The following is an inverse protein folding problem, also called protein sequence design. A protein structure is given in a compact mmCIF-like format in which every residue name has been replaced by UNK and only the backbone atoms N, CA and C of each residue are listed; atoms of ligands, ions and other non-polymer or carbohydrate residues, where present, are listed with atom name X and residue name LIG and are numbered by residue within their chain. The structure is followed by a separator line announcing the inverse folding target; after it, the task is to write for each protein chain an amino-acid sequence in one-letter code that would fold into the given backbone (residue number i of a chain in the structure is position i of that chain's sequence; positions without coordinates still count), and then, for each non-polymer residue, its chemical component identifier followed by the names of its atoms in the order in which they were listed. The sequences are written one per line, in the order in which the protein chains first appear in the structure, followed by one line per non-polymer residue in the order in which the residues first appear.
data_IF_971079418925
#
_entry.id   IF_971079418925
#
_cell.length_a   1.000
_cell.length_b   1.000
_cell.length_c   1.000
_cell.angle_alpha   90.00
_cell.angle_beta   90.00
_cell.angle_gamma   90.00
#
_symmetry.space_group_name_H-M   'P 1'
#
loop_
_entity.id
_entity.type
_entity.pdbx_description
1 polymer ?
#
# COMPACT_ATOMS: atom_id res chain seq x y z
N UNK A 1 -15.98 -1.30 -8.02
CA UNK A 1 -15.19 -1.02 -6.79
C UNK A 1 -15.02 0.34 -6.69
N UNK A 2 -15.06 0.47 -4.90
CA UNK A 2 -13.68 1.79 -4.96
C UNK A 2 -12.52 1.18 -4.49
N UNK A 3 -11.48 1.25 -5.10
CA UNK A 3 -9.88 0.87 -4.73
C UNK A 3 -9.17 2.19 -4.46
N UNK A 4 -8.81 1.76 -2.82
CA UNK A 4 -7.84 2.44 -2.53
C UNK A 4 -6.21 2.35 -2.55
N UNK A 5 -5.98 2.73 -3.43
CA UNK A 5 -4.31 2.60 -3.78
C UNK A 5 -3.61 3.55 -3.14
N UNK A 6 -2.56 2.58 -1.70
CA UNK A 6 -1.74 3.03 -1.09
C UNK A 6 -0.62 3.56 -1.57
N UNK A 7 0.41 4.00 -1.87
CA UNK A 7 1.58 4.55 -1.93
C UNK A 7 2.70 5.75 -1.35
N UNK A 8 3.98 5.31 -1.38
CA UNK A 8 5.06 6.07 -0.62
C UNK A 8 5.62 5.83 0.39
N UNK A 9 5.00 5.75 1.47
CA UNK A 9 5.73 5.09 2.80
C UNK A 9 7.00 5.55 3.43
N UNK A 10 7.64 5.07 4.51
CA UNK A 10 8.33 5.59 5.44
C UNK A 10 9.63 4.79 4.83
N UNK A 11 9.97 4.00 3.84
CA UNK A 11 10.95 2.98 3.66
C UNK A 11 11.95 3.88 2.75
N UNK A 12 13.53 2.98 2.74
CA UNK A 12 13.96 3.52 1.74
C UNK A 12 13.66 3.65 0.06
N UNK A 13 12.68 3.02 -0.23
CA UNK A 13 11.99 2.73 -1.50
C UNK A 13 11.21 3.38 -1.37
N UNK A 14 10.78 4.52 -0.40
CA UNK A 14 9.51 5.62 -1.16
C UNK A 14 9.69 5.84 -2.54
N UNK A 15 10.52 6.96 -3.20
CA UNK A 15 10.12 6.76 -4.26
C UNK A 15 9.72 5.81 -5.49
N UNK A 16 10.65 4.63 -5.44
CA UNK A 16 10.00 3.94 -5.92
C UNK A 16 8.55 3.04 -5.83
N UNK A 17 8.15 3.44 -5.19
CA UNK A 17 6.38 3.18 -4.54
C UNK A 17 5.77 4.19 -5.46
N UNK A 18 6.27 5.47 -5.40
CA UNK A 18 5.39 6.33 -6.35
C UNK A 18 5.41 5.87 -7.72
N UNK A 19 6.56 5.53 -8.02
CA UNK A 19 6.47 5.08 -9.52
C UNK A 19 5.66 4.00 -10.47
N UNK A 20 6.07 3.15 -9.07
CA UNK A 20 5.43 1.94 -9.33
C UNK A 20 3.78 1.93 -8.56
N UNK A 21 3.14 2.66 -7.75
CA UNK A 21 1.85 3.01 -7.87
C UNK A 21 1.02 3.87 -9.12
N UNK A 22 2.42 4.39 -9.87
CA UNK A 22 1.66 5.22 -10.98
C UNK A 22 1.55 3.95 -12.05
N UNK A 23 2.06 3.25 -11.93
CA UNK A 23 2.16 2.12 -13.08
C UNK A 23 0.89 1.33 -12.70
N UNK A 24 0.78 0.89 -11.57
CA UNK A 24 -0.54 0.25 -11.33
C UNK A 24 -1.95 1.00 -11.53
N UNK A 25 -2.10 2.47 -11.30
CA UNK A 25 -3.13 3.10 -11.79
C UNK A 25 -3.50 3.57 -13.15
N UNK A 26 -2.45 3.35 -13.87
CA UNK A 26 -2.56 3.54 -15.35
C UNK A 26 -3.38 2.03 -15.79
N UNK A 27 -3.25 1.10 -15.06
CA UNK A 27 -3.36 -0.13 -15.03
C UNK A 27 -4.95 -0.61 -14.68
N UNK A 28 -5.43 -0.09 -13.74
CA UNK A 28 -6.51 -0.41 -13.18
C UNK A 28 -7.76 -0.21 -14.14
N UNK A 29 -8.62 -1.30 -14.30
CA UNK A 29 -9.56 -0.52 -15.18
C UNK A 29 -10.49 -0.08 -15.16
N UNK A 30 -11.26 0.98 -15.91
CA UNK A 30 -11.82 2.13 -15.82
C UNK A 30 -13.47 2.42 -15.23
N UNK A 31 -14.13 1.14 -15.33
CA UNK A 31 -14.84 0.57 -14.36
C UNK A 31 -14.79 0.85 -12.52
N UNK A 32 -13.84 0.95 -12.66
CA UNK A 32 -13.40 1.12 -10.74
C UNK A 32 -12.91 2.61 -10.63
N UNK A 33 -13.45 3.00 -9.51
CA UNK A 33 -13.12 4.49 -8.98
C UNK A 33 -11.62 4.05 -7.74
N UNK A 34 -10.79 4.78 -7.83
CA UNK A 34 -9.53 5.12 -7.42
C UNK A 34 -9.11 6.44 -6.23
N UNK A 35 -9.49 5.68 -5.11
CA UNK A 35 -9.22 6.74 -3.92
C UNK A 35 -7.20 6.76 -3.90
N UNK A 36 -6.61 7.72 -4.11
CA UNK A 36 -5.42 8.25 -3.81
C UNK A 36 -5.23 8.61 -2.44
N UNK A 37 -4.27 7.35 -1.74
CA UNK A 37 -3.72 7.86 -0.61
C UNK A 37 -2.45 7.98 -0.39
N UNK A 38 -1.63 9.11 -0.59
CA UNK A 38 0.01 9.25 -0.06
C UNK A 38 0.33 9.31 0.95
N UNK A 39 1.62 7.95 1.77
CA UNK A 39 1.96 8.18 2.72
C UNK A 39 3.27 9.02 2.58
N UNK A 40 3.58 9.62 3.31
CA UNK A 40 4.87 10.58 3.83
C UNK A 40 6.12 9.47 4.40
N UNK A 41 7.29 10.46 3.78
CA UNK A 41 8.57 9.48 4.42
C UNK A 41 8.71 9.45 5.73
N UNK A 42 7.73 10.38 6.67
CA UNK A 42 7.36 10.22 8.17
C UNK A 42 5.94 9.20 8.80
N UNK A 43 5.65 9.11 7.56
CA UNK A 43 4.52 8.30 8.04
C UNK A 43 2.82 8.76 8.14
N UNK A 44 3.17 9.85 8.01
CA UNK A 44 1.56 10.34 7.98
C UNK A 44 0.99 10.32 6.28
N UNK A 45 -0.14 10.05 6.62
CA UNK A 45 -1.01 10.02 5.56
C UNK A 45 -2.37 10.81 4.86
N UNK A 46 -2.12 11.09 3.43
CA UNK A 46 -3.22 12.26 2.80
C UNK A 46 -3.84 11.74 1.84
N UNK A 47 -5.30 12.03 1.67
CA UNK A 47 -6.07 11.60 0.84
C UNK A 47 -5.40 12.39 -0.03
N UNK A 48 -5.07 12.00 -1.44
CA UNK A 48 -4.86 12.81 -2.78
C UNK A 48 -6.15 12.79 -3.63
N UNK A 49 -6.07 14.47 -4.30
CA UNK A 49 -6.64 15.14 -4.89
C UNK A 49 -7.00 13.91 -6.20
N UNK A 50 -8.17 13.74 -7.22
CA UNK A 50 -8.37 13.02 -8.33
C UNK A 50 -7.79 13.90 -9.44
N UNK A 51 -7.04 14.96 -9.46
CA UNK A 51 -6.94 15.65 -10.44
C UNK A 51 -5.37 14.78 -10.68
N UNK A 52 -4.50 14.70 -9.73
CA UNK A 52 -3.27 13.68 -9.40
C UNK A 52 -3.71 12.31 -10.35
N UNK A 53 -4.73 11.59 -10.32
CA UNK A 53 -4.86 10.31 -11.11
C UNK A 53 -5.20 10.76 -12.23
N UNK A 54 -5.87 11.87 -12.58
CA UNK A 54 -6.12 11.97 -14.02
C UNK A 54 -4.48 12.72 -14.89
N UNK A 55 -3.41 13.49 -14.13
CA UNK A 55 -2.38 13.31 -14.47
C UNK A 55 -1.22 12.18 -14.51
N UNK A 56 -1.49 11.33 -13.68
CA UNK A 56 -0.93 10.25 -13.65
C UNK A 56 -1.25 9.13 -15.35
N UNK A 57 -2.59 9.33 -15.31
CA UNK A 57 -3.11 8.30 -16.49
C UNK A 57 -3.08 9.13 -17.96
N UNK A 58 -2.64 10.46 -17.87
CA UNK A 58 -2.15 11.38 -19.15
C UNK A 58 -0.82 11.30 -19.84
N UNK A 59 0.08 11.18 -18.68
CA UNK A 59 1.33 11.11 -18.59
C UNK A 59 2.21 9.92 -18.53
N UNK A 60 3.06 9.20 -19.06
CA UNK A 60 3.60 7.70 -19.16
C UNK A 60 4.44 7.81 -18.03
N UNK A 61 5.42 9.05 -17.80
CA UNK A 61 6.64 9.29 -17.46
C UNK A 61 6.46 9.74 -15.99
N UNK A 62 5.11 10.52 -15.86
CA UNK A 62 4.50 10.65 -14.73
C UNK A 62 4.58 9.44 -13.38
N UNK A 63 5.37 10.33 -12.22
CA UNK A 63 5.16 9.72 -10.94
C UNK A 63 4.42 10.50 -10.37
N UNK A 64 3.57 9.27 -9.21
CA UNK A 64 3.08 10.34 -8.19
C UNK A 64 3.69 11.30 -7.22
N UNK A 65 3.12 12.29 -7.04
CA UNK A 65 3.70 13.43 -5.51
C UNK A 65 2.86 13.10 -4.57
N UNK A 66 2.61 13.37 -3.26
CA UNK A 66 2.07 13.98 -2.52
C UNK A 66 1.98 14.85 -1.60
N UNK A 67 0.47 15.44 -1.73
CA UNK A 67 0.51 16.76 -1.39
C UNK A 67 0.02 16.33 -0.11
N UNK A 68 0.27 17.38 1.02
CA UNK A 68 0.60 17.58 2.33
C UNK A 68 -0.78 18.59 2.79
N UNK A 69 -1.88 18.91 3.40
CA UNK A 69 -2.48 19.60 4.29
C UNK A 69 -3.10 19.06 5.13
N UNK A 70 -3.59 19.45 6.47
CA UNK A 70 -4.39 19.00 7.68
C UNK A 70 -5.82 18.74 7.36
N UNK A 71 -6.16 19.77 6.03
CA UNK A 71 -7.77 19.39 5.64
C UNK A 71 -7.85 17.36 5.04
N UNK A 72 -6.29 16.86 4.21
CA UNK A 72 -6.66 15.91 3.77
C UNK A 72 -5.97 14.89 4.38
N UNK A 73 -5.49 14.74 5.94
CA UNK A 73 -4.81 14.01 6.51
C UNK A 73 -6.29 13.06 6.73
N UNK A 74 -5.24 11.54 6.70
CA UNK A 74 -6.07 10.02 7.19
C UNK A 74 -6.00 9.56 8.32
N UNK A 75 -7.16 8.97 9.28
CA UNK A 75 -6.75 8.33 10.10
C UNK A 75 -7.69 7.05 9.87
N UNK A 76 -6.88 5.95 10.73
CA UNK A 76 -7.22 4.78 10.30
C UNK A 76 -8.07 4.26 11.37
N UNK A 77 -9.61 3.59 11.40
CA UNK A 77 -10.08 3.46 12.26
C UNK A 77 -10.07 1.97 12.60
N UNK A 78 -9.61 1.18 13.72
CA UNK A 78 -9.81 -0.19 13.87
C UNK A 78 -11.04 -0.90 13.37
N UNK A 79 -11.35 -1.85 13.25
CA UNK A 79 -13.36 -2.49 12.89
C UNK A 79 -14.05 -1.12 11.83
N UNK A 80 -13.50 -0.60 11.62
CA UNK A 80 -13.81 0.28 10.68
C UNK A 80 -14.14 0.08 9.02
N UNK A 81 -14.19 -1.21 8.66
CA UNK A 81 -14.70 -1.53 7.30
C UNK A 81 -14.19 -0.88 6.06
N UNK A 82 -15.22 -1.29 5.21
CA UNK A 82 -15.32 -0.03 4.24
C UNK A 82 -15.07 1.39 4.34
N UNK A 83 -15.55 1.83 6.09
CA UNK A 83 -15.28 2.88 6.18
C UNK A 83 -14.15 3.32 7.28
N UNK A 84 -13.12 2.19 7.17
CA UNK A 84 -11.72 2.57 7.91
C UNK A 84 -10.99 3.81 7.55
N UNK A 85 -10.97 4.46 6.86
CA UNK A 85 -9.94 5.58 6.54
C UNK A 85 -10.86 6.83 6.10
N UNK A 86 -10.77 7.73 7.66
CA UNK A 86 -11.66 9.07 7.58
C UNK A 86 -10.68 10.17 7.52
N UNK A 87 -11.09 11.13 7.37
CA UNK A 87 -10.63 12.48 7.36
C UNK A 87 -11.07 13.58 8.18
N UNK A 88 -10.88 14.58 8.68
CA UNK A 88 -11.83 15.79 9.08
C UNK A 88 -13.29 15.78 8.81
N UNK A 89 -13.62 15.78 6.76
CA UNK A 89 -14.66 15.87 6.32
C UNK A 89 -15.60 14.67 6.51
N UNK A 90 -15.38 13.41 7.60
CA UNK A 90 -15.81 12.27 7.29
C UNK A 90 -14.59 10.70 6.78
N UNK A 91 -15.57 9.89 6.71
CA UNK A 91 -15.33 8.68 5.96
C UNK A 91 -15.20 8.31 4.39
N UNK A 92 -14.15 7.85 4.34
CA UNK A 92 -13.83 6.92 2.53
C UNK A 92 -14.60 5.75 2.65
N UNK A 93 -15.28 5.78 1.26
CA UNK A 93 -15.75 4.62 1.16
C UNK A 93 -15.12 3.86 0.11
N UNK A 94 -13.93 2.71 0.56
CA UNK A 94 -13.07 2.22 0.37
C UNK A 94 -13.45 0.41 0.41
N UNK A 95 -13.52 0.16 -0.52
CA UNK A 95 -14.79 -1.63 -0.89
C UNK A 95 -12.95 -3.12 -0.76
N UNK A 96 -12.02 -2.36 -1.23
CA UNK A 96 -10.20 -3.00 -1.05
C UNK A 96 -9.50 -2.46 -1.29
N UNK A 97 -8.19 -2.44 -0.44
CA UNK A 97 -6.96 -1.62 -0.51
C UNK A 97 -5.87 -2.40 -1.41
N UNK A 98 -5.59 -1.32 -2.69
CA UNK A 98 -3.51 -2.18 -2.98
C UNK A 98 -2.57 -0.94 -2.53
N UNK A 99 -2.19 -2.01 -1.54
CA UNK A 99 -1.33 -1.24 -1.39
C UNK A 99 0.00 -0.97 -2.30
N UNK A 100 0.62 -0.54 -2.84
CA UNK A 100 2.20 -0.13 -3.67
C UNK A 100 3.22 0.17 -3.02
N UNK A 101 3.48 -0.81 -1.50
CA UNK A 101 4.19 0.13 -0.71
C UNK A 101 5.56 -0.79 -1.29
N UNK A 102 6.58 -0.53 -0.84
CA UNK A 102 8.24 -1.36 -1.00
C UNK A 102 8.84 -0.64 0.67
N UNK A 103 9.56 -2.65 0.85
CA UNK A 103 10.27 -2.65 1.76
C UNK A 103 9.69 -2.71 3.19
N UNK A 104 10.43 -1.69 4.28
CA UNK A 104 9.70 -1.80 5.75
C UNK A 104 8.65 -0.70 5.68
N UNK A 105 7.92 -1.57 6.62
CA UNK A 105 6.07 -1.39 6.72
C UNK A 105 5.21 -1.66 5.57
N UNK A 106 6.20 -2.00 4.61
CA UNK A 106 4.93 -2.53 3.21
C UNK A 106 5.28 -3.29 3.15
N UNK A 107 5.92 -4.06 3.37
CA UNK A 107 6.32 -5.40 2.37
C UNK A 107 6.31 -6.66 4.18
N UNK A 108 6.60 -6.17 5.26
CA UNK A 108 7.25 -7.22 6.36
C UNK A 108 5.93 -7.23 7.01
N UNK A 109 4.67 -7.04 6.66
CA UNK A 109 3.42 -7.07 7.53
C UNK A 109 2.75 -6.12 8.50
N UNK A 110 3.84 -5.17 8.38
CA UNK A 110 3.10 -3.95 9.27
C UNK A 110 1.76 -3.13 8.44
N UNK A 111 1.66 -3.08 7.63
CA UNK A 111 0.76 -2.30 6.50
C UNK A 111 -0.52 -3.76 6.63
N UNK A 112 -0.19 -5.02 6.50
CA UNK A 112 -0.84 -5.93 5.85
C UNK A 112 -2.07 -6.33 7.74
N UNK A 113 -0.90 -6.20 8.88
CA UNK A 113 -1.72 -6.07 9.86
C UNK A 113 -2.59 -4.77 10.40
N UNK A 114 -2.24 -3.39 9.69
CA UNK A 114 -2.90 -2.34 10.12
C UNK A 114 -4.28 -2.53 9.56
N UNK A 115 -4.49 -3.23 7.96
CA UNK A 115 -5.22 -3.41 7.25
C UNK A 115 -6.43 -4.04 7.80
N UNK A 116 -5.74 -5.23 8.55
CA UNK A 116 -6.56 -6.77 9.23
C UNK A 116 -7.63 -6.40 10.52
N UNK A 117 -6.74 -5.29 11.39
CA UNK A 117 -7.64 -4.80 12.17
C UNK A 117 -8.15 -3.79 11.72
N UNK A 118 -8.16 -3.19 10.39
CA UNK A 118 -8.98 -2.06 10.30
C UNK A 118 -10.37 -2.95 9.37
N UNK A 119 -10.41 -4.58 9.59
CA UNK A 119 -11.28 -5.29 9.06
C UNK A 119 -11.76 -4.69 7.53
N UNK A 120 -10.70 -4.68 6.68
CA UNK A 120 -11.29 -4.09 5.31
C UNK A 120 -10.13 -4.86 4.63
N UNK A 121 -10.20 -5.57 3.60
CA UNK A 121 -9.56 -6.54 2.02
C UNK A 121 -8.67 -5.64 1.44
N UNK A 122 -7.79 -6.34 1.12
CA UNK A 122 -6.64 -5.78 0.42
C UNK A 122 -5.87 -6.95 -0.55
N UNK A 123 -5.11 -6.19 -1.17
CA UNK A 123 -4.59 -7.01 -2.31
C UNK A 123 -3.16 -7.00 -1.80
N UNK A 124 -2.76 -8.52 -1.45
CA UNK A 124 -1.71 -9.64 -1.27
C UNK A 124 -1.30 -10.43 -1.06
N UNK A 125 -0.30 -10.29 -0.23
CA UNK A 125 -0.21 -11.34 1.41
C UNK A 125 -0.50 -10.95 1.99
N UNK A 126 -0.80 -12.05 3.12
CA UNK A 126 -1.06 -11.89 4.58
C UNK A 126 -0.12 -11.61 5.43
N UNK A 127 -0.61 -10.91 6.87
CA UNK A 127 0.93 -10.20 7.53
C UNK A 127 1.51 -11.32 7.75
N UNK A 128 1.20 -12.71 8.44
CA UNK A 128 2.01 -13.66 8.69
C UNK A 128 3.45 -14.30 7.25
N UNK A 129 2.49 -14.11 6.14
CA UNK A 129 3.39 -14.32 5.02
C UNK A 129 3.83 -13.23 4.29
N UNK A 130 3.96 -12.02 4.53
CA UNK A 130 4.81 -10.80 4.31
C UNK A 130 5.95 -10.78 5.38
N UNK A 131 5.47 -10.77 6.85
CA UNK A 131 6.24 -10.83 7.41
C UNK A 131 7.95 -11.93 7.73
N UNK A 132 7.10 -13.04 6.98
CA UNK A 132 8.17 -14.41 6.93
C UNK A 132 8.84 -14.18 5.72
N UNK A 133 8.10 -13.82 4.83
CA UNK A 133 9.03 -13.53 2.98
C UNK A 133 10.11 -12.70 3.18
N UNK A 134 9.95 -11.44 4.31
CA UNK A 134 10.71 -10.06 4.41
C UNK A 134 12.34 -10.85 5.10
N UNK A 135 12.18 -11.64 5.90
CA UNK A 135 13.14 -12.54 6.51
C UNK A 135 13.62 -13.33 6.01
N UNK A 136 14.97 -13.23 4.91
CA UNK A 136 15.33 -13.82 3.68
C UNK A 136 15.70 -15.83 4.47
N UNK A 137 16.72 -15.78 5.82
CA UNK A 137 17.34 -16.51 6.79
C UNK A 137 15.73 -17.63 7.01
N UNK A 138 14.71 -17.09 7.71
CA UNK A 138 12.81 -17.81 7.69
C UNK A 138 12.63 -18.14 6.44
N UNK A 139 12.81 -17.56 5.87
CA UNK A 139 12.23 -17.49 4.34
C UNK A 139 12.90 -19.18 3.82
N UNK A 140 14.04 -19.43 3.54
CA UNK A 140 14.84 -20.32 3.05
C UNK A 140 14.57 -21.99 4.35
N UNK A 141 14.90 -21.85 5.39
CA UNK A 141 14.32 -22.64 5.99
C UNK A 141 13.43 -23.42 5.99
N UNK A 142 12.44 -22.70 5.81
CA UNK A 142 10.91 -23.17 5.27
C UNK A 142 10.83 -24.02 4.34
N UNK A 143 11.30 -23.29 3.21
CA UNK A 143 11.35 -23.72 1.71
C UNK A 143 12.50 -25.01 1.91
N UNK A 144 13.71 -25.02 1.91
CA UNK A 144 14.13 -26.04 2.31
C UNK A 144 13.56 -27.29 3.02
N UNK A 145 13.13 -26.85 4.01
CA UNK A 145 11.97 -28.19 4.99
C UNK A 145 10.85 -28.42 3.88
N UNK A 146 10.11 -27.84 3.08
CA UNK A 146 9.36 -27.99 2.27
C UNK A 146 10.03 -29.04 0.80
N UNK A 147 11.31 -29.17 0.89
CA UNK A 147 12.11 -29.77 -0.24
C UNK A 147 12.13 -28.87 -1.52
N UNK A 148 11.60 -27.79 -1.35
CA UNK A 148 11.23 -26.85 -2.62
C UNK A 148 13.34 -25.95 -2.39
N UNK A 149 13.89 -26.22 -3.95
CA UNK A 149 15.21 -25.57 -4.15
C UNK A 149 15.59 -24.78 -4.03
N UNK A 150 16.37 -23.90 -3.07
CA UNK A 150 16.77 -22.44 -2.60
C UNK A 150 18.46 -22.42 -3.18
N UNK A 151 19.15 -21.18 -3.66
CA UNK A 151 20.26 -20.90 -3.77
C UNK A 151 21.10 -20.99 -2.49
N UNK A 152 22.37 -21.77 -2.18
CA UNK A 152 22.90 -21.59 -1.47
C UNK A 152 23.40 -19.81 -0.47
N UNK A 153 23.24 -20.21 0.61
CA UNK A 153 23.85 -18.81 1.03
C UNK A 153 24.45 -19.42 2.76
N UNK A 154 25.21 -18.49 2.89
CA UNK A 154 25.94 -18.32 4.65
C UNK A 154 25.28 -17.70 5.51
N UNK A 155 24.99 -18.31 6.39
CA UNK A 155 24.21 -17.08 7.74
C UNK A 155 25.25 -16.89 8.14
#
# INVERSE_FOLDING_TARGET
MNIALIYGGRSGEHEISLISAASIARGIDKKNTVTLIGITKDGTWFLQNESEYNRICKDKDASFKIEESDENKIYVVPGGKNKAFRTKNGSLNIDVVFPALHGTYGEDGTIQGLLDMADIPYIGCSTMASALTMDKEKTKQILKSSEIPVVPSRM
#
